data_IF_778541561662
#
_entry.id   IF_778541561662
#
_cell.length_a   1.000
_cell.length_b   1.000
_cell.length_c   1.000
_cell.angle_alpha   90.00
_cell.angle_beta   90.00
_cell.angle_gamma   90.00
#
_symmetry.space_group_name_H-M   'P 1'
#
loop_
_entity.id
_entity.type
_entity.pdbx_description
1 polymer ?
#
# COMPACT_ATOMS: atom_id res chain seq x y z
N UNK A 1 -4.36 2.36 -10.03
CA UNK A 1 -3.08 1.36 -9.44
C UNK A 1 -3.33 1.61 -8.07
N UNK A 2 -3.14 0.97 -7.32
CA UNK A 2 -2.95 0.59 -6.00
C UNK A 2 -1.90 0.93 -4.93
N UNK A 3 -0.76 1.12 -5.73
CA UNK A 3 0.50 1.64 -5.25
C UNK A 3 0.72 3.16 -5.75
N UNK A 4 0.53 3.72 -6.56
CA UNK A 4 -0.16 5.13 -6.71
C UNK A 4 -1.12 5.63 -5.82
N UNK A 5 -2.37 5.34 -5.22
CA UNK A 5 -2.91 5.76 -4.62
C UNK A 5 -2.31 6.21 -3.14
N UNK A 6 -1.63 4.58 -2.78
CA UNK A 6 -1.05 4.79 -1.93
C UNK A 6 0.65 5.86 -1.38
N UNK A 7 1.10 5.92 -2.43
CA UNK A 7 1.71 7.08 -2.79
C UNK A 7 1.48 8.73 -2.38
N UNK A 8 0.20 8.83 -3.00
CA UNK A 8 -0.73 10.08 -3.20
C UNK A 8 -1.12 10.11 -1.47
N UNK A 9 -1.25 8.93 -1.00
CA UNK A 9 -1.66 9.20 0.60
C UNK A 9 -0.41 9.27 1.30
N UNK A 10 0.66 8.91 1.21
CA UNK A 10 1.90 8.90 1.74
C UNK A 10 1.93 10.94 1.64
N UNK A 11 2.36 11.30 0.55
CA UNK A 11 2.48 12.74 0.17
C UNK A 11 1.53 14.11 0.96
N UNK A 12 0.13 13.24 1.09
CA UNK A 12 -0.92 14.21 1.59
C UNK A 12 -0.83 13.89 3.53
N UNK A 13 -0.22 13.02 3.66
CA UNK A 13 -0.79 12.62 4.89
C UNK A 13 -1.69 11.86 5.37
N UNK A 14 -2.55 11.53 4.62
CA UNK A 14 -4.08 10.43 4.84
C UNK A 14 -3.66 9.27 5.06
N UNK A 15 -4.34 8.93 6.52
CA UNK A 15 -4.25 7.26 7.16
C UNK A 15 -5.41 6.75 6.56
N UNK A 16 -6.09 7.21 5.56
CA UNK A 16 -7.57 6.10 5.21
C UNK A 16 -8.00 6.65 3.69
N UNK A 17 -8.19 5.03 2.78
CA UNK A 17 -8.90 6.14 1.64
C UNK A 17 -9.59 4.48 1.25
N UNK A 18 -11.15 4.92 0.74
CA UNK A 18 -11.54 3.98 -0.18
C UNK A 18 -11.03 4.09 -1.44
N UNK A 19 -10.97 2.58 -1.90
CA UNK A 19 -10.50 2.65 -3.58
C UNK A 19 -10.91 1.79 -4.32
N UNK A 20 -11.06 1.97 -5.50
CA UNK A 20 -12.19 1.06 -6.10
C UNK A 20 -11.36 0.91 -7.65
N UNK A 21 -10.62 -0.14 -7.79
CA UNK A 21 -10.22 -0.95 -8.61
C UNK A 21 -11.10 -1.64 -9.95
N UNK A 22 -10.19 -1.88 -11.35
CA UNK A 22 -11.28 -2.73 -12.36
C UNK A 22 -11.99 -4.41 -11.53
N UNK A 23 -11.02 -4.91 -10.75
CA UNK A 23 -11.66 -5.95 -10.31
C UNK A 23 -11.47 -5.96 -9.02
N UNK A 24 -11.42 -5.37 -7.80
CA UNK A 24 -11.79 -5.12 -6.44
C UNK A 24 -12.01 -3.62 -6.04
N UNK A 25 -13.20 -4.01 -5.24
CA UNK A 25 -13.14 -2.65 -4.39
C UNK A 25 -12.83 -2.87 -2.78
N UNK A 26 -12.33 -1.83 -2.14
CA UNK A 26 -11.74 -2.02 -0.91
C UNK A 26 -10.83 -0.73 -0.38
N UNK A 27 -10.57 -0.55 1.17
CA UNK A 27 -10.02 -0.29 1.43
C UNK A 27 -8.42 -0.22 1.74
N UNK A 28 -7.94 0.95 1.83
CA UNK A 28 -6.28 1.20 2.04
C UNK A 28 -6.38 2.32 3.23
N UNK A 29 -5.12 1.43 4.00
CA UNK A 29 -4.67 2.21 5.43
C UNK A 29 -3.19 2.30 5.55
N UNK A 30 -2.95 3.17 6.51
CA UNK A 30 -1.74 3.09 7.15
C UNK A 30 -1.71 3.70 8.67
N UNK A 31 -0.83 3.28 9.40
CA UNK A 31 -0.36 3.80 10.69
C UNK A 31 0.23 4.82 10.64
N UNK A 32 0.69 5.55 9.72
CA UNK A 32 2.16 5.87 9.26
C UNK A 32 2.91 6.02 10.24
N UNK A 33 3.29 4.66 10.28
CA UNK A 33 4.62 3.81 11.06
C UNK A 33 5.33 3.76 9.66
N UNK A 34 6.67 4.35 10.25
CA UNK A 34 7.72 3.35 9.49
C UNK A 34 8.52 2.40 10.07
N UNK A 35 8.52 0.96 9.12
CA UNK A 35 8.60 -0.25 9.00
C UNK A 35 9.82 -0.76 8.56
N UNK A 36 10.83 -1.07 8.74
CA UNK A 36 11.93 -2.18 8.13
C UNK A 36 11.79 -3.75 7.58
N UNK A 37 11.55 -4.10 6.36
CA UNK A 37 11.45 -5.37 6.03
C UNK A 37 12.46 -5.40 5.21
N UNK A 38 13.34 -6.44 5.91
CA UNK A 38 14.83 -6.56 5.32
C UNK A 38 15.67 -5.16 5.17
N UNK A 39 16.21 -5.29 4.61
CA UNK A 39 16.97 -3.98 3.81
C UNK A 39 16.23 -2.98 3.40
N UNK A 40 15.08 -2.79 3.25
CA UNK A 40 14.03 -1.89 3.09
C UNK A 40 13.49 -0.86 3.75
N UNK A 41 13.68 -0.06 3.69
CA UNK A 41 12.50 0.73 5.10
C UNK A 41 11.50 1.54 3.95
N UNK A 42 10.18 1.71 4.84
CA UNK A 42 9.58 2.92 4.38
C UNK A 42 8.02 2.51 5.27
N UNK A 43 7.07 3.40 4.77
CA UNK A 43 5.88 3.73 5.49
C UNK A 43 5.21 2.50 5.10
N UNK A 44 4.90 1.49 6.76
CA UNK A 44 3.69 0.78 5.71
C UNK A 44 2.44 1.18 5.61
N UNK A 45 2.01 0.26 4.69
CA UNK A 45 0.46 0.30 3.76
C UNK A 45 0.00 -0.84 4.03
N UNK A 46 -1.38 -0.99 4.27
CA UNK A 46 -2.40 -2.37 4.29
C UNK A 46 -3.34 -2.16 3.55
N UNK A 47 -3.81 -2.66 2.43
CA UNK A 47 -5.07 -2.63 1.81
C UNK A 47 -5.87 -3.89 2.14
N UNK A 48 -7.30 -4.02 2.42
CA UNK A 48 -8.42 -5.09 2.28
C UNK A 48 -9.21 -4.72 1.62
N UNK A 49 -8.86 -5.61 0.52
CA UNK A 49 -9.38 -5.75 -0.96
C UNK A 49 -10.81 -6.85 -0.74
N UNK A 50 -12.05 -6.58 -1.74
CA UNK A 50 -12.85 -6.99 -1.85
C UNK A 50 -12.90 -7.78 -3.50
N UNK A 51 -12.62 -9.07 -4.00
CA UNK A 51 -12.47 -9.50 -5.00
C UNK A 51 -13.66 -10.17 -5.82
N UNK A 52 -13.96 -10.19 -6.79
CA UNK A 52 -14.60 -11.68 -7.41
C UNK A 52 -14.67 -12.86 -6.87
N UNK A 53 -12.95 -12.85 -6.28
CA UNK A 53 -12.77 -14.52 -5.77
C UNK A 53 -12.78 -14.63 -4.76
N UNK A 54 -13.50 -13.50 -3.50
CA UNK A 54 -13.56 -13.31 -1.98
C UNK A 54 -12.39 -12.18 -1.88
N UNK A 55 -12.25 -12.18 -0.37
CA UNK A 55 -11.82 -11.01 -0.19
C UNK A 55 -9.61 -11.70 -0.02
N UNK A 56 -9.53 -10.22 -0.10
CA UNK A 56 -7.75 -10.23 -0.34
C UNK A 56 -7.11 -9.23 0.37
N UNK A 57 -5.94 -9.56 1.03
CA UNK A 57 -4.91 -8.18 1.36
C UNK A 57 -3.63 -8.47 1.20
N UNK A 58 -3.75 -7.31 1.17
CA UNK A 58 -1.98 -6.60 0.14
C UNK A 58 -1.63 -5.71 1.59
N UNK A 59 -0.06 -5.79 1.56
CA UNK A 59 0.40 -5.04 2.24
C UNK A 59 1.68 -4.31 1.86
N UNK A 60 2.24 -3.67 1.55
CA UNK A 60 3.57 -3.12 1.08
C UNK A 60 4.49 -1.82 1.66
N UNK A 61 5.52 -1.21 1.27
CA UNK A 61 6.39 -0.19 2.29
C UNK A 61 6.06 0.44 0.97
N UNK A 62 6.23 2.13 1.22
CA UNK A 62 6.15 3.61 0.59
C UNK A 62 7.34 3.69 1.05
N UNK A 63 8.13 4.24 0.18
CA UNK A 63 9.37 5.37 0.81
C UNK A 63 9.91 6.09 -0.15
N UNK A 64 10.39 7.16 0.07
CA UNK A 64 10.69 8.12 -0.74
C UNK A 64 12.33 7.76 -0.91
N UNK A 65 12.22 6.66 -1.92
CA UNK A 65 13.33 6.43 -2.08
C UNK A 65 13.71 7.61 -3.19
N UNK A 66 14.97 8.01 -3.45
CA UNK A 66 15.90 8.76 -3.92
C UNK A 66 16.64 7.97 -5.00
N UNK A 67 16.27 7.81 -5.94
CA UNK A 67 16.72 7.17 -7.40
C UNK A 67 16.76 5.77 -7.44
N UNK A 68 15.38 4.92 -7.33
CA UNK A 68 15.71 3.71 -8.05
C UNK A 68 15.28 2.62 -7.42
N UNK A 69 14.38 1.35 -7.67
CA UNK A 69 14.52 0.02 -7.24
C UNK A 69 12.97 0.31 -5.57
N UNK A 70 12.26 -0.37 -6.16
CA UNK A 70 11.89 -1.50 -5.12
C UNK A 70 10.79 -1.90 -4.64
N UNK A 71 9.49 -1.76 -5.43
CA UNK A 71 8.08 -2.06 -5.32
C UNK A 71 8.24 -3.88 -4.65
N UNK A 72 8.61 -3.90 -3.39
CA UNK A 72 8.78 -5.24 -2.90
C UNK A 72 7.32 -5.11 -2.37
N UNK A 73 6.64 -6.23 -3.62
CA UNK A 73 4.67 -6.89 -2.78
C UNK A 73 5.20 -8.79 -2.21
N UNK A 74 4.86 -8.33 -0.91
CA UNK A 74 4.69 -9.56 -0.11
C UNK A 74 3.77 -9.79 -0.31
N UNK A 75 3.22 -11.14 -1.00
CA UNK A 75 2.37 -11.96 -1.21
C UNK A 75 2.02 -13.10 0.16
N UNK A 76 1.48 -12.98 1.11
CA UNK A 76 1.71 -14.37 1.86
C UNK A 76 0.27 -14.93 1.83
#
# INVERSE_FOLDING_TARGET
DLMTQAVEMYLKGEDERLVKGSSFDGKLYTDQKYEVLGAFGGQRFDADLETIRGKDKATFLVSEQTSGFGSTISQN
#
